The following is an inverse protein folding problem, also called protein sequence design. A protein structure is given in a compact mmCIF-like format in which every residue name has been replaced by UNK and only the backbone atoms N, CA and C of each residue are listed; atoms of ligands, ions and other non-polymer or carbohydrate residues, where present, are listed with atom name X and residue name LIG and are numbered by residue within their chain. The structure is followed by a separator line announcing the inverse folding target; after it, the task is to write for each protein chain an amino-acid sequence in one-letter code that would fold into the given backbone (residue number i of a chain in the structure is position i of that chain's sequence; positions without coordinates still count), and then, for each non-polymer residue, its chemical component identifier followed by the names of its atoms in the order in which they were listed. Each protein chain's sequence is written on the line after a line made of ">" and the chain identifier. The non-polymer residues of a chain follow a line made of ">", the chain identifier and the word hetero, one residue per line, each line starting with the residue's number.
data_IF_337820568160
#
_entry.id   IF_337820568160
#
_cell.length_a   1.000
_cell.length_b   1.000
_cell.length_c   1.000
_cell.angle_alpha   90.00
_cell.angle_beta   90.00
_cell.angle_gamma   90.00
#
_symmetry.space_group_name_H-M   'P 1'
#
loop_
_entity.id
_entity.type
_entity.pdbx_description
1 polymer ?
#
# COMPACT_ATOMS: atom_id res chain seq x y z
N UNK A 1 -11.16 50.00 47.01
CA UNK A 1 -11.74 50.46 46.24
C UNK A 1 -10.67 49.58 44.96
N UNK A 2 -9.48 49.90 44.91
CA UNK A 2 -8.31 49.11 43.73
C UNK A 2 -8.63 47.86 43.82
N UNK A 3 -8.28 46.74 45.24
CA UNK A 3 -8.59 45.83 45.27
C UNK A 3 -10.12 45.19 44.30
N UNK A 4 -10.92 45.45 44.32
CA UNK A 4 -12.51 45.31 43.53
C UNK A 4 -11.97 45.89 42.10
N UNK A 5 -11.30 46.64 41.42
CA UNK A 5 -11.20 46.92 40.55
C UNK A 5 -10.09 46.10 39.83
N UNK A 6 -9.40 45.60 40.64
CA UNK A 6 -8.00 44.19 40.21
C UNK A 6 -8.70 42.91 40.34
N UNK A 7 -10.05 42.44 41.01
CA UNK A 7 -10.90 41.33 41.03
C UNK A 7 -11.46 40.97 39.64
N UNK A 8 -12.12 42.26 39.67
CA UNK A 8 -12.93 42.71 38.37
C UNK A 8 -12.30 42.55 36.88
N UNK A 9 -10.75 42.84 37.17
CA UNK A 9 -9.87 42.84 35.82
C UNK A 9 -9.62 41.56 35.71
N UNK A 10 -9.33 40.62 36.54
CA UNK A 10 -8.77 38.93 36.80
C UNK A 10 -10.21 38.09 35.93
N UNK A 11 -10.99 38.48 36.86
CA UNK A 11 -12.12 37.86 36.06
C UNK A 11 -12.76 38.25 34.68
N UNK A 12 -12.59 39.53 34.11
CA UNK A 12 -12.80 39.66 32.85
C UNK A 12 -11.43 38.69 31.93
N UNK A 13 -10.26 39.03 32.43
CA UNK A 13 -9.29 38.17 31.98
C UNK A 13 -9.28 37.01 31.70
N UNK A 14 -10.15 36.09 33.05
CA UNK A 14 -9.83 34.47 32.77
C UNK A 14 -11.47 34.42 31.97
N UNK A 15 -12.44 35.04 32.07
CA UNK A 15 -13.39 35.05 31.20
C UNK A 15 -13.16 34.87 29.53
N UNK A 16 -12.49 36.43 29.19
CA UNK A 16 -11.44 36.41 28.12
C UNK A 16 -10.43 35.01 27.49
N UNK A 17 -9.87 34.42 28.23
CA UNK A 17 -9.11 33.58 27.83
C UNK A 17 -9.90 32.28 27.98
N UNK A 18 -10.96 32.02 28.48
CA UNK A 18 -11.66 30.73 28.47
C UNK A 18 -12.34 30.88 27.07
N UNK A 19 -12.76 31.81 26.59
CA UNK A 19 -14.02 32.53 25.27
C UNK A 19 -12.96 32.12 23.54
N UNK A 20 -11.54 33.07 24.00
CA UNK A 20 -10.55 32.74 22.90
C UNK A 20 -10.69 30.94 23.00
N UNK A 21 -10.07 30.60 23.75
CA UNK A 21 -9.45 28.75 24.13
C UNK A 21 -10.82 28.38 23.58
N UNK A 22 -12.44 28.47 23.51
CA UNK A 22 -13.21 27.56 23.43
C UNK A 22 -13.43 28.10 21.71
N UNK A 23 -13.10 29.65 21.21
CA UNK A 23 -13.43 29.77 19.68
C UNK A 23 -12.30 29.14 19.15
N UNK A 24 -10.69 28.97 19.61
CA UNK A 24 -9.95 28.25 18.60
C UNK A 24 -9.60 26.58 18.89
N UNK A 25 -10.80 26.17 19.81
CA UNK A 25 -11.23 24.87 19.64
C UNK A 25 -12.19 24.48 18.34
N UNK A 26 -13.30 25.50 18.90
CA UNK A 26 -14.43 25.40 17.23
C UNK A 26 -14.04 25.34 15.93
N UNK A 27 -12.66 26.70 15.77
CA UNK A 27 -11.99 26.62 14.81
C UNK A 27 -11.56 25.25 13.83
N UNK A 28 -11.02 24.57 14.96
CA UNK A 28 -10.63 23.76 14.59
C UNK A 28 -11.45 22.26 14.27
N UNK A 29 -12.32 22.12 14.98
CA UNK A 29 -13.26 21.55 14.73
C UNK A 29 -13.73 21.53 13.51
N UNK A 30 -13.80 23.18 12.87
CA UNK A 30 -14.86 23.51 11.57
C UNK A 30 -14.04 22.95 10.40
N UNK A 31 -12.18 23.35 10.78
CA UNK A 31 -11.48 23.19 9.47
C UNK A 31 -11.27 21.44 9.58
N UNK A 32 -11.17 20.45 10.67
CA UNK A 32 -11.26 18.77 10.20
C UNK A 32 -12.30 18.57 9.48
N UNK A 33 -13.64 19.34 10.09
CA UNK A 33 -15.24 19.19 8.98
C UNK A 33 -14.95 19.39 7.81
N UNK A 34 -14.65 20.45 7.22
CA UNK A 34 -14.54 21.45 5.94
C UNK A 34 -13.09 20.82 5.47
N UNK A 35 -12.41 20.40 5.84
CA UNK A 35 -11.11 20.03 4.69
C UNK A 35 -11.11 18.64 4.80
N UNK A 36 -11.05 17.90 5.95
CA UNK A 36 -11.30 16.16 5.53
C UNK A 36 -12.63 15.29 5.14
N UNK A 37 -13.65 15.79 5.82
CA UNK A 37 -15.28 14.96 5.14
C UNK A 37 -15.19 15.50 3.73
N UNK A 38 -15.25 16.56 2.86
CA UNK A 38 -15.46 16.48 1.62
C UNK A 38 -14.01 16.05 0.40
N UNK A 39 -13.18 15.74 1.59
CA UNK A 39 -11.94 15.16 0.71
C UNK A 39 -12.20 13.79 0.79
N UNK A 40 -12.82 13.08 1.77
CA UNK A 40 -12.90 11.58 1.78
C UNK A 40 -13.98 11.04 0.60
N UNK A 41 -15.10 11.76 0.13
CA UNK A 41 -15.88 11.43 -0.52
C UNK A 41 -15.54 11.84 -1.54
N UNK A 42 -14.73 12.34 -2.05
CA UNK A 42 -14.16 12.79 -3.27
C UNK A 42 -13.15 11.50 -3.52
N UNK A 43 -12.28 10.94 -2.79
CA UNK A 43 -11.15 9.98 -2.64
C UNK A 43 -12.29 8.77 -2.98
N UNK A 44 -13.00 8.41 -2.13
CA UNK A 44 -14.57 7.66 -2.68
C UNK A 44 -14.71 7.53 -3.83
N UNK A 45 -15.09 8.22 -4.34
CA UNK A 45 -15.33 8.63 -6.21
C UNK A 45 -14.26 8.21 -6.66
N UNK A 46 -13.00 8.60 -6.75
CA UNK A 46 -12.19 8.40 -7.49
C UNK A 46 -11.62 6.96 -7.21
N UNK A 47 -11.63 6.34 -6.57
CA UNK A 47 -11.59 4.68 -5.90
C UNK A 47 -12.70 3.69 -6.84
N UNK A 48 -13.83 4.70 -6.94
CA UNK A 48 -15.02 3.59 -7.59
C UNK A 48 -14.98 3.87 -8.88
N UNK A 49 -14.20 5.13 -9.67
CA UNK A 49 -13.61 5.48 -11.04
C UNK A 49 -12.36 4.69 -11.34
N UNK A 50 -11.11 4.60 -10.28
CA UNK A 50 -10.55 3.43 -10.58
C UNK A 50 -10.74 1.94 -10.70
N UNK A 51 -11.77 1.29 -9.67
CA UNK A 51 -12.58 -0.02 -10.35
C UNK A 51 -13.03 0.11 -11.00
N UNK A 52 -13.64 0.57 -11.56
CA UNK A 52 -14.28 0.94 -12.89
C UNK A 52 -13.53 0.79 -14.57
N UNK A 53 -12.57 1.52 -14.65
CA UNK A 53 -11.66 1.81 -15.14
C UNK A 53 -11.12 0.24 -15.13
N UNK A 54 -10.89 -0.21 -14.07
CA UNK A 54 -9.88 -1.29 -14.06
C UNK A 54 -10.68 -2.63 -14.46
N UNK A 55 -12.32 -2.41 -14.80
CA UNK A 55 -13.25 -3.16 -15.51
C UNK A 55 -13.25 -3.08 -16.15
N UNK A 56 -13.18 -1.66 -16.66
CA UNK A 56 -13.18 -1.43 -18.20
C UNK A 56 -11.95 -2.18 -19.15
N UNK A 57 -10.74 -2.05 -18.59
CA UNK A 57 -9.46 -2.34 -18.91
C UNK A 57 -9.56 -4.47 -19.12
N UNK A 58 -9.88 -4.28 -17.82
CA UNK A 58 -9.79 -6.08 -17.70
C UNK A 58 -11.07 -6.90 -18.84
N UNK A 59 -12.33 -6.30 -19.16
CA UNK A 59 -13.25 -6.55 -20.35
C UNK A 59 -12.70 -6.51 -21.48
N UNK A 60 -11.88 -5.36 -21.56
CA UNK A 60 -11.50 -5.02 -23.02
C UNK A 60 -10.20 -6.31 -23.39
N UNK A 61 -9.53 -6.48 -22.30
CA UNK A 61 -8.51 -7.97 -22.96
C UNK A 61 -9.34 -9.11 -23.29
N UNK A 62 -10.34 -9.11 -22.92
CA UNK A 62 -11.36 -10.56 -23.47
C UNK A 62 -11.97 -10.21 -24.73
N UNK A 63 -11.87 -9.30 -25.48
CA UNK A 63 -12.42 -9.21 -27.02
C UNK A 63 -11.93 -9.07 -28.18
N UNK A 64 -10.19 -8.77 -27.61
CA UNK A 64 -9.67 -8.84 -29.00
C UNK A 64 -8.19 -9.70 -28.73
N UNK A 65 -8.06 -11.36 -28.31
CA UNK A 65 -7.36 -11.82 -28.91
C UNK A 65 -7.14 -11.67 -30.53
N UNK A 66 -6.42 -10.80 -30.55
CA UNK A 66 -5.78 -10.94 -31.52
C UNK A 66 -4.08 -9.52 -31.38
N UNK A 67 -2.44 -10.25 -30.86
CA UNK A 67 -1.68 -9.50 -31.44
C UNK A 67 -0.83 -8.28 -31.76
N UNK A 68 -0.63 -8.03 -30.22
CA UNK A 68 0.31 -7.33 -29.94
C UNK A 68 0.61 -6.81 -29.08
N UNK A 69 2.23 -7.44 -29.00
CA UNK A 69 3.73 -6.72 -27.87
C UNK A 69 3.84 -5.01 -27.86
N UNK A 70 3.67 -4.68 -26.79
CA UNK A 70 4.14 -3.57 -26.39
C UNK A 70 4.50 -3.31 -25.38
N UNK A 71 5.99 -3.30 -24.77
CA UNK A 71 6.99 -2.45 -24.19
C UNK A 71 6.51 -1.68 -23.08
N UNK A 72 6.53 -1.88 -21.80
CA UNK A 72 6.49 -0.31 -21.19
C UNK A 72 7.87 -0.40 -20.37
N UNK A 73 8.63 0.28 -20.56
CA UNK A 73 10.05 0.78 -20.21
C UNK A 73 9.85 1.01 -19.37
N UNK A 74 10.95 0.16 -18.55
CA UNK A 74 12.38 0.94 -17.23
C UNK A 74 12.08 1.90 -16.40
N UNK A 75 12.10 1.68 -15.14
CA UNK A 75 13.56 2.88 -14.24
C UNK A 75 13.06 1.81 -13.05
N UNK A 76 13.79 0.55 -12.60
CA UNK A 76 15.35 0.57 -11.65
C UNK A 76 15.93 -0.32 -11.94
N UNK A 77 17.29 -0.53 -12.73
CA UNK A 77 18.24 -1.56 -13.34
C UNK A 77 18.76 -1.88 -11.92
N UNK A 78 19.56 -2.72 -11.03
CA UNK A 78 20.50 -3.08 -10.91
C UNK A 78 20.01 -4.51 -10.44
N UNK A 79 20.38 -5.81 -11.57
CA UNK A 79 20.86 -7.30 -11.28
C UNK A 79 19.69 -8.05 -10.59
N UNK A 80 18.66 -8.38 -11.67
CA UNK A 80 17.40 -9.45 -11.13
C UNK A 80 16.60 -10.29 -11.79
N UNK A 81 17.19 -10.24 -13.55
CA UNK A 81 16.29 -10.87 -14.27
C UNK A 81 15.78 -12.35 -14.08
N UNK A 82 16.96 -12.80 -13.36
CA UNK A 82 17.16 -14.81 -13.16
C UNK A 82 15.40 -14.39 -12.18
N UNK A 83 15.72 -13.91 -10.89
CA UNK A 83 15.03 -13.84 -9.64
C UNK A 83 13.52 -13.55 -9.56
N UNK A 84 13.66 -12.19 -10.72
CA UNK A 84 12.12 -11.99 -10.62
C UNK A 84 11.19 -13.53 -11.92
N UNK A 85 11.95 -13.92 -12.59
CA UNK A 85 11.46 -14.76 -13.64
C UNK A 85 11.06 -15.86 -12.78
N UNK A 86 12.07 -16.71 -11.68
CA UNK A 86 12.28 -17.57 -10.65
C UNK A 86 11.00 -17.23 -9.69
N UNK A 87 10.66 -16.49 -9.08
CA UNK A 87 9.25 -15.93 -8.71
C UNK A 87 8.05 -16.13 -9.57
N UNK A 88 7.82 -15.99 -10.19
CA UNK A 88 6.71 -15.86 -11.13
C UNK A 88 6.62 -17.35 -11.29
N UNK A 89 7.35 -18.21 -12.06
CA UNK A 89 7.22 -19.81 -12.25
C UNK A 89 7.23 -20.25 -10.90
N UNK A 90 7.65 -20.06 -9.79
CA UNK A 90 7.53 -20.57 -8.59
C UNK A 90 5.62 -20.21 -7.68
N UNK A 91 5.43 -19.36 -8.07
CA UNK A 91 4.21 -18.74 -7.85
C UNK A 91 3.15 -19.67 -8.97
N UNK A 92 3.41 -19.92 -10.28
CA UNK A 92 2.45 -20.32 -11.05
C UNK A 92 2.57 -22.07 -10.50
N UNK A 93 3.90 -22.60 -9.80
CA UNK A 93 4.11 -23.95 -9.54
C UNK A 93 3.14 -24.36 -8.31
N UNK A 94 2.63 -23.12 -7.58
CA UNK A 94 2.34 -22.75 -5.80
C UNK A 94 3.38 -23.19 -5.32
N UNK A 95 4.83 -23.04 -5.08
CA UNK A 95 5.98 -23.57 -4.69
C UNK A 95 5.83 -22.34 -3.72
N UNK A 96 5.70 -21.53 -3.81
CA UNK A 96 5.56 -19.94 -3.18
C UNK A 96 3.88 -19.80 -3.24
N UNK A 97 3.22 -19.47 -2.19
CA UNK A 97 1.80 -18.93 -1.98
C UNK A 97 1.98 -17.45 -1.66
N UNK A 98 1.04 -16.54 -2.75
CA UNK A 98 0.69 -15.02 -2.40
C UNK A 98 -0.39 -15.22 -1.77
N UNK A 99 -0.66 -14.44 -0.73
CA UNK A 99 -1.85 -13.72 -0.12
C UNK A 99 -1.63 -12.42 0.48
N UNK A 100 -2.59 -11.42 -0.42
CA UNK A 100 -2.50 -10.09 -0.42
C UNK A 100 -0.88 -10.05 -0.58
N UNK A 101 -0.29 -8.84 0.14
CA UNK A 101 0.93 -8.65 0.41
C UNK A 101 2.18 -9.68 1.21
N UNK A 102 1.53 -10.63 1.13
CA UNK A 102 2.95 -11.56 1.79
C UNK A 102 2.57 -13.04 1.30
N UNK A 103 3.99 -13.86 0.62
CA UNK A 103 4.68 -14.46 0.44
C UNK A 103 4.80 -16.07 1.70
N UNK A 104 4.27 -16.54 1.01
CA UNK A 104 4.61 -18.27 1.85
C UNK A 104 5.75 -19.04 1.39
N UNK A 105 6.41 -19.73 2.21
CA UNK A 105 7.29 -20.43 1.28
C UNK A 105 8.43 -21.08 2.83
N UNK A 106 8.33 -22.09 3.22
CA UNK A 106 8.70 -23.23 4.02
C UNK A 106 10.30 -22.49 4.73
N UNK A 107 11.22 -22.42 3.57
CA UNK A 107 12.71 -21.84 3.69
C UNK A 107 12.51 -20.44 3.97
N UNK A 108 11.67 -19.94 3.93
CA UNK A 108 11.81 -18.14 4.58
C UNK A 108 12.18 -18.28 6.02
N UNK A 109 12.79 -17.42 6.21
CA UNK A 109 13.34 -17.09 7.34
C UNK A 109 11.87 -16.97 8.75
N UNK A 110 10.79 -16.50 8.53
CA UNK A 110 9.65 -16.92 9.07
C UNK A 110 8.76 -17.76 8.79
N UNK A 111 8.86 -18.54 7.77
CA UNK A 111 7.78 -18.96 6.34
C UNK A 111 6.90 -18.24 5.71
N UNK A 112 6.99 -16.60 5.73
CA UNK A 112 7.01 -15.75 5.01
C UNK A 112 7.57 -14.60 4.79
N UNK A 113 7.21 -13.67 4.07
CA UNK A 113 7.82 -12.52 3.53
C UNK A 113 6.97 -11.49 3.38
N UNK A 114 6.90 -10.35 3.41
CA UNK A 114 5.92 -8.98 3.53
C UNK A 114 6.81 -8.49 2.15
N UNK A 115 5.99 -8.08 1.15
CA UNK A 115 6.41 -7.11 -0.28
C UNK A 115 7.16 -8.12 -1.02
N UNK A 116 7.13 -7.75 -2.35
CA UNK A 116 7.58 -8.27 -3.30
C UNK A 116 9.18 -7.83 -3.34
N UNK A 117 9.46 -6.87 -2.97
CA UNK A 117 11.35 -6.40 -2.92
C UNK A 117 11.72 -7.37 -1.84
N UNK A 118 11.07 -7.53 -0.86
CA UNK A 118 12.28 -8.16 0.23
C UNK A 118 11.62 -9.81 -0.28
N UNK A 119 10.91 -10.21 -1.11
CA UNK A 119 11.01 -11.50 -1.76
C UNK A 119 12.23 -12.02 -2.80
N UNK A 120 12.14 -10.80 -3.27
CA UNK A 120 12.92 -10.66 -4.83
C UNK A 120 14.64 -10.49 -3.85
N UNK A 121 14.85 -9.71 -2.28
CA UNK A 121 16.04 -9.79 -2.10
C UNK A 121 16.44 -11.28 -1.30
N UNK A 122 15.17 -11.55 -0.84
CA UNK A 122 15.58 -13.48 -0.33
C UNK A 122 15.94 -14.37 -1.22
N UNK A 123 15.49 -14.29 -2.58
CA UNK A 123 15.87 -14.86 -3.64
C UNK A 123 17.29 -14.57 -4.44
N UNK A 124 17.69 -13.34 -4.24
CA UNK A 124 19.15 -13.36 -4.31
C UNK A 124 19.90 -13.77 -3.60
N UNK A 125 19.44 -14.64 -2.44
CA UNK A 125 20.45 -15.52 -1.81
C UNK A 125 20.92 -16.95 -2.71
N UNK A 126 21.96 -17.71 -2.78
CA UNK A 126 21.98 -18.17 -4.04
C UNK A 126 21.77 -19.84 -3.61
N UNK A 127 21.63 -20.16 -2.06
CA UNK A 127 21.17 -21.29 -1.55
C UNK A 127 19.78 -21.26 -1.88
N UNK A 128 18.87 -20.36 -1.87
CA UNK A 128 17.40 -20.07 -1.84
C UNK A 128 17.13 -20.40 -3.51
N UNK A 129 17.89 -19.57 -4.02
CA UNK A 129 17.54 -19.65 -5.53
C UNK A 129 17.50 -20.88 -6.02
N UNK A 130 18.60 -21.81 -6.06
CA UNK A 130 19.21 -23.36 -6.06
C UNK A 130 17.98 -24.40 -5.64
N UNK A 131 17.71 -24.45 -4.43
CA UNK A 131 16.62 -24.80 -4.05
C UNK A 131 15.00 -24.71 -4.29
N UNK A 132 14.56 -23.25 -5.07
CA UNK A 132 13.45 -23.27 -6.16
C UNK A 132 13.56 -23.31 -7.25
N UNK A 133 14.49 -23.83 -8.34
CA UNK A 133 15.07 -23.95 -9.17
C UNK A 133 15.09 -25.89 -9.29
N UNK A 134 15.49 -26.27 -8.38
CA UNK A 134 15.58 -27.62 -7.97
C UNK A 134 14.28 -28.39 -7.98
N UNK A 135 12.91 -27.95 -7.04
CA UNK A 135 11.82 -27.78 -6.68
C UNK A 135 10.44 -27.86 -8.26
N UNK A 136 11.31 -26.80 -9.02
CA UNK A 136 11.03 -26.23 -10.49
C UNK A 136 10.75 -27.42 -11.53
N UNK A 137 12.17 -28.05 -11.27
CA UNK A 137 12.52 -28.87 -12.25
C UNK A 137 11.95 -30.34 -11.67
N UNK A 138 11.81 -31.04 -10.55
CA UNK A 138 11.08 -31.73 -10.01
C UNK A 138 9.55 -32.25 -10.12
N UNK A 139 9.08 -30.93 -10.05
CA UNK A 139 7.65 -30.92 -10.41
C UNK A 139 7.21 -31.26 -12.02
N UNK A 140 8.40 -31.22 -13.23
CA UNK A 140 8.26 -31.22 -14.21
C UNK A 140 8.55 -32.76 -14.78
N UNK A 141 8.92 -33.98 -13.86
CA UNK A 141 9.13 -35.04 -14.19
C UNK A 141 8.20 -35.95 -13.46
N UNK A 142 6.70 -35.34 -13.16
CA UNK A 142 5.68 -36.42 -12.66
C UNK A 142 4.95 -36.38 -14.05
N UNK A 143 4.90 -36.66 -15.22
CA UNK A 143 3.45 -36.50 -16.35
C UNK A 143 3.77 -37.08 -16.93
#
# INVERSE_FOLDING_TARGET
>A
MIRNQINDLEKKLTFLVKESSKRRKKAKKSKVKYYFEGQEDAFEQILIELKNLKYELDMSEDEEEEEQTIEKSTQEDIEGDGAESLLQQALKKGIITQRSSHYYYDEFPNKRLQGRGNVLAALSDTELYEKIQQQLSDGDSAV
#
